data_IF_764209350905
#
_entry.id   IF_764209350905
#
_cell.length_a   1.000
_cell.length_b   1.000
_cell.length_c   1.000
_cell.angle_alpha   90.00
_cell.angle_beta   90.00
_cell.angle_gamma   90.00
#
_symmetry.space_group_name_H-M   'P 1'
#
loop_
_entity.id
_entity.type
_entity.pdbx_description
1 polymer ?
#
# COMPACT_ATOMS: atom_id res chain seq x y z
N UNK A 1 -87.66 16.37 39.05
CA UNK A 1 -86.96 16.41 37.28
C UNK A 1 -85.47 16.81 37.50
N UNK A 2 -84.60 16.34 37.26
CA UNK A 2 -83.92 15.11 37.44
C UNK A 2 -82.54 15.23 37.71
N UNK A 3 -82.06 14.59 38.89
CA UNK A 3 -80.88 13.76 38.39
C UNK A 3 -79.28 14.37 38.22
N UNK A 4 -78.31 14.86 38.43
CA UNK A 4 -77.49 13.88 39.33
C UNK A 4 -76.00 15.19 39.82
N UNK A 5 -75.46 14.37 40.89
CA UNK A 5 -73.99 14.90 41.43
C UNK A 5 -73.31 14.29 40.78
N UNK A 6 -71.98 14.16 41.25
CA UNK A 6 -70.51 15.47 40.83
C UNK A 6 -68.99 14.28 40.60
N UNK A 7 -68.27 15.33 40.51
CA UNK A 7 -66.84 15.20 41.31
C UNK A 7 -65.67 15.82 40.73
N UNK A 8 -65.32 16.82 41.90
CA UNK A 8 -63.95 17.10 42.48
C UNK A 8 -62.68 17.02 41.11
N UNK A 9 -61.75 17.68 41.45
CA UNK A 9 -60.11 17.69 41.25
C UNK A 9 -59.60 18.61 40.79
N UNK A 10 -59.24 20.02 42.11
CA UNK A 10 -58.35 20.81 42.45
C UNK A 10 -56.85 19.66 42.65
N UNK A 11 -56.02 20.69 41.94
CA UNK A 11 -54.58 21.18 42.52
C UNK A 11 -53.78 21.92 42.05
N UNK A 12 -53.26 23.23 43.04
CA UNK A 12 -52.97 24.22 43.29
C UNK A 12 -51.30 23.99 42.84
N UNK A 13 -50.29 25.28 42.34
CA UNK A 13 -49.47 25.39 42.22
C UNK A 13 -48.29 25.05 43.53
N UNK A 14 -47.32 24.21 43.90
CA UNK A 14 -46.00 25.18 44.30
C UNK A 14 -44.84 24.86 43.60
N UNK A 15 -43.64 25.86 43.22
CA UNK A 15 -42.27 25.92 43.22
C UNK A 15 -41.75 25.06 43.96
N UNK A 16 -40.62 24.21 43.20
CA UNK A 16 -39.61 23.59 43.90
C UNK A 16 -38.05 23.77 43.07
N UNK A 17 -37.27 25.07 43.49
CA UNK A 17 -36.07 25.26 42.99
C UNK A 17 -35.10 23.59 43.14
N UNK A 18 -34.40 23.06 42.13
CA UNK A 18 -33.87 21.98 42.01
C UNK A 18 -32.25 22.99 42.06
N UNK A 19 -31.49 22.64 42.73
CA UNK A 19 -30.13 23.51 42.86
C UNK A 19 -29.26 22.03 41.88
N UNK A 20 -28.77 22.23 40.68
CA UNK A 20 -28.38 20.85 40.36
C UNK A 20 -26.74 21.43 41.04
N UNK A 21 -26.46 20.50 41.07
CA UNK A 21 -25.19 20.39 42.13
C UNK A 21 -23.96 19.34 41.35
N UNK A 22 -23.43 20.29 40.06
CA UNK A 22 -22.07 19.71 39.15
C UNK A 22 -21.14 19.33 39.91
N UNK A 23 -21.29 18.32 40.44
CA UNK A 23 -20.08 17.11 40.49
C UNK A 23 -19.28 16.91 39.42
N UNK A 24 -18.24 17.60 39.14
CA UNK A 24 -17.46 17.80 37.80
C UNK A 24 -16.45 16.16 38.24
N UNK A 25 -16.98 15.07 37.79
CA UNK A 25 -16.40 13.99 37.06
C UNK A 25 -15.33 14.22 36.60
N UNK A 26 -14.13 14.86 36.34
CA UNK A 26 -13.17 14.49 35.34
C UNK A 26 -13.03 13.32 34.71
N UNK A 27 -13.92 13.71 33.36
CA UNK A 27 -14.11 12.19 32.41
C UNK A 27 -12.71 11.54 31.93
N UNK A 28 -11.97 10.73 32.30
CA UNK A 28 -10.23 10.86 31.87
C UNK A 28 -10.60 11.02 30.49
N UNK A 29 -9.50 11.70 29.83
CA UNK A 29 -9.39 12.26 28.32
C UNK A 29 -9.16 10.65 27.21
N UNK A 30 -9.94 9.60 27.21
CA UNK A 30 -9.93 8.74 26.51
C UNK A 30 -11.24 7.92 26.47
N UNK A 31 -12.58 8.45 27.05
CA UNK A 31 -13.50 7.95 27.07
C UNK A 31 -14.52 8.48 26.20
N UNK A 32 -14.28 8.11 24.41
CA UNK A 32 -15.25 8.72 23.46
C UNK A 32 -16.12 7.40 23.50
N UNK A 33 -17.76 8.27 23.44
CA UNK A 33 -19.24 7.53 23.36
C UNK A 33 -18.74 6.56 22.22
N UNK A 34 -19.50 5.62 22.87
CA UNK A 34 -19.60 4.37 21.37
C UNK A 34 -20.31 5.04 20.25
N UNK A 35 -21.44 5.98 20.10
CA UNK A 35 -22.22 6.49 19.38
C UNK A 35 -21.46 7.62 18.33
N UNK A 36 -20.75 8.16 19.07
CA UNK A 36 -19.86 9.19 18.19
C UNK A 36 -18.75 8.44 18.06
N UNK A 37 -18.41 7.48 17.99
CA UNK A 37 -16.85 6.53 17.36
C UNK A 37 -17.97 5.86 16.07
N UNK A 38 -19.18 5.36 16.32
CA UNK A 38 -19.78 4.64 15.08
C UNK A 38 -20.17 5.61 13.96
N UNK A 39 -20.60 7.06 14.53
CA UNK A 39 -21.02 8.06 13.26
C UNK A 39 -19.03 8.45 13.12
N UNK A 40 -18.26 8.38 13.92
CA UNK A 40 -17.03 9.07 12.71
C UNK A 40 -16.19 8.31 11.81
N UNK A 41 -15.94 6.89 12.44
CA UNK A 41 -15.96 5.59 11.74
C UNK A 41 -16.47 5.08 10.27
N UNK A 42 -17.88 5.64 10.65
CA UNK A 42 -19.12 5.25 9.56
C UNK A 42 -18.61 6.94 8.46
N UNK A 43 -18.18 7.90 8.90
CA UNK A 43 -18.20 9.09 8.17
C UNK A 43 -16.58 8.92 7.39
N UNK A 44 -15.65 8.31 8.45
CA UNK A 44 -14.20 7.74 7.44
C UNK A 44 -14.41 7.31 6.45
N UNK A 45 -15.16 5.61 6.61
CA UNK A 45 -15.04 4.80 5.68
C UNK A 45 -16.03 5.70 4.53
N UNK A 46 -17.27 6.31 4.80
CA UNK A 46 -17.61 7.14 3.35
C UNK A 46 -16.87 7.91 2.50
N UNK A 47 -15.73 8.65 3.76
CA UNK A 47 -14.73 9.29 2.58
C UNK A 47 -13.58 8.72 1.69
N UNK A 48 -13.35 7.33 2.53
CA UNK A 48 -12.48 6.39 1.46
C UNK A 48 -13.34 6.10 0.24
N UNK A 49 -14.56 5.38 0.56
CA UNK A 49 -14.90 4.69 -0.64
C UNK A 49 -15.93 6.16 -1.68
N UNK A 50 -15.52 6.96 -1.19
CA UNK A 50 -16.03 8.43 -2.27
C UNK A 50 -14.39 8.45 -3.00
N UNK A 51 -13.16 8.68 -2.05
CA UNK A 51 -12.27 8.67 -2.80
C UNK A 51 -11.84 7.73 -3.87
N UNK A 52 -11.90 5.95 -3.23
CA UNK A 52 -12.05 4.92 -3.89
C UNK A 52 -12.76 5.47 -4.95
N UNK A 53 -13.75 5.82 -5.65
CA UNK A 53 -15.27 5.56 -6.62
C UNK A 53 -14.33 6.69 -7.72
N UNK A 54 -12.97 7.30 -7.47
CA UNK A 54 -12.45 8.01 -8.91
C UNK A 54 -10.81 7.20 -8.91
N UNK A 55 -10.54 6.26 -7.91
CA UNK A 55 -9.33 5.81 -8.09
C UNK A 55 -9.58 3.98 -9.21
N UNK A 56 -8.99 3.64 -9.55
CA UNK A 56 -8.90 2.18 -10.32
C UNK A 56 -9.53 1.44 -9.11
N UNK A 57 -10.59 0.33 -8.88
CA UNK A 57 -10.68 -0.18 -8.23
C UNK A 57 -9.52 -1.74 -7.58
N UNK A 58 -8.95 -2.11 -8.72
CA UNK A 58 -7.90 -2.64 -8.64
C UNK A 58 -6.77 -2.29 -7.63
N UNK A 59 -6.59 -0.86 -8.06
CA UNK A 59 -5.47 -0.07 -7.54
C UNK A 59 -5.62 0.52 -6.28
N UNK A 60 -7.09 0.19 -5.76
CA UNK A 60 -7.59 0.46 -4.30
C UNK A 60 -7.35 -0.38 -3.50
N UNK A 61 -8.06 -1.81 -4.00
CA UNK A 61 -7.85 -3.05 -3.28
C UNK A 61 -6.14 -3.54 -2.84
N UNK A 62 -5.45 -3.56 -3.83
CA UNK A 62 -4.08 -3.64 -3.95
C UNK A 62 -3.37 -2.76 -2.68
N UNK A 63 -3.68 -1.76 -2.70
CA UNK A 63 -3.67 -0.58 -1.33
C UNK A 63 -3.88 -0.95 -0.18
N UNK A 64 -5.13 -1.56 0.10
CA UNK A 64 -5.42 -1.84 1.17
C UNK A 64 -4.67 -3.35 1.82
N UNK A 65 -4.71 -4.19 0.53
CA UNK A 65 -4.25 -5.36 1.06
C UNK A 65 -2.47 -5.51 1.28
N UNK A 66 -2.09 -4.30 0.70
CA UNK A 66 -0.70 -4.10 1.47
C UNK A 66 -0.36 -3.39 2.30
N UNK A 67 -1.39 -2.13 3.14
CA UNK A 67 -1.46 -1.55 4.42
C UNK A 67 -1.60 -2.27 5.28
N UNK A 68 -2.61 -3.57 5.11
CA UNK A 68 -2.92 -5.05 6.74
C UNK A 68 -2.09 -6.14 5.66
N UNK A 69 -0.85 -6.07 4.92
CA UNK A 69 0.02 -6.89 4.69
C UNK A 69 0.51 -7.77 6.04
N UNK A 70 0.49 -7.13 7.10
CA UNK A 70 0.80 -7.81 8.05
C UNK A 70 -0.10 -9.22 9.02
N UNK A 71 -1.46 -8.46 8.72
CA UNK A 71 -2.62 -8.96 9.51
C UNK A 71 -2.53 -10.63 8.95
N UNK A 72 -2.58 -11.63 9.88
CA UNK A 72 -3.05 -13.30 9.31
C UNK A 72 -4.16 -13.54 9.37
N UNK A 73 -4.98 -13.72 8.55
CA UNK A 73 -6.22 -14.55 8.38
C UNK A 73 -6.21 -15.57 8.53
N UNK A 74 -6.99 -15.97 9.95
CA UNK A 74 -7.12 -17.13 10.27
C UNK A 74 -8.45 -17.54 10.68
N UNK A 75 -8.94 -18.77 10.50
CA UNK A 75 -10.41 -19.43 10.92
C UNK A 75 -10.38 -19.22 11.96
N UNK A 76 -9.51 -19.50 13.60
CA UNK A 76 -9.98 -19.69 14.76
C UNK A 76 -8.52 -18.80 15.55
N UNK A 77 -8.77 -18.74 16.88
CA UNK A 77 -7.64 -17.79 17.68
C UNK A 77 -6.23 -19.03 17.53
N UNK A 78 -6.33 -20.21 17.64
CA UNK A 78 -5.22 -20.74 17.50
C UNK A 78 -4.72 -21.15 16.27
N UNK A 79 -5.38 -20.74 14.78
CA UNK A 79 -5.26 -21.56 13.52
C UNK A 79 -3.81 -21.77 13.05
N UNK A 80 -3.54 -22.97 13.27
CA UNK A 80 -1.96 -23.55 12.47
C UNK A 80 -2.16 -22.85 10.92
N UNK A 81 -2.58 -22.40 10.01
CA UNK A 81 -2.68 -22.25 8.83
C UNK A 81 -2.99 -21.14 8.54
N UNK A 82 -2.61 -19.83 9.30
CA UNK A 82 -2.66 -18.53 9.55
C UNK A 82 -1.75 -18.12 8.54
N UNK A 83 -2.47 -17.38 7.40
CA UNK A 83 -1.55 -16.61 6.05
C UNK A 83 -1.84 -15.23 6.26
N UNK A 84 -0.82 -14.50 5.43
CA UNK A 84 -0.89 -13.04 5.75
C UNK A 84 -2.15 -12.73 4.48
N UNK A 85 -3.25 -11.36 4.88
CA UNK A 85 -3.93 -10.78 3.77
C UNK A 85 -3.47 -10.66 2.50
N UNK A 86 -4.32 -10.94 1.89
CA UNK A 86 -4.03 -10.76 0.12
C UNK A 86 -5.09 -10.03 -0.48
N UNK A 87 -4.35 -9.35 -1.91
CA UNK A 87 -5.49 -8.95 -2.64
C UNK A 87 -6.56 -9.46 -2.81
N UNK A 88 -6.79 -10.74 -3.23
CA UNK A 88 -8.00 -11.59 -3.20
C UNK A 88 -8.91 -11.54 -1.78
N UNK A 89 -8.48 -11.81 -1.26
CA UNK A 89 -9.67 -11.32 0.57
C UNK A 89 -10.39 -9.82 0.34
N UNK A 90 -9.33 -9.12 -0.38
CA UNK A 90 -9.81 -7.01 -0.47
C UNK A 90 -10.70 -7.55 -1.47
N UNK A 91 -10.67 -8.37 -2.27
CA UNK A 91 -11.31 -8.09 -3.47
C UNK A 91 -12.65 -9.40 -3.00
N UNK A 92 -12.43 -10.26 -2.68
CA UNK A 92 -13.61 -11.23 -1.76
C UNK A 92 -14.78 -10.58 -0.92
N UNK A 93 -14.15 -9.39 -0.26
CA UNK A 93 -14.97 -8.08 0.37
C UNK A 93 -15.64 -8.08 -0.23
N UNK A 94 -15.24 -6.82 -1.13
CA UNK A 94 -15.68 -6.34 -2.33
C UNK A 94 -16.92 -6.64 -2.84
N UNK A 95 -16.50 -7.84 -3.31
CA UNK A 95 -17.59 -8.78 -4.24
C UNK A 95 -18.95 -9.31 -3.09
N UNK A 96 -18.64 -9.54 -2.02
CA UNK A 96 -19.46 -9.28 -0.45
C UNK A 96 -20.62 -8.50 0.03
N UNK A 97 -19.86 -7.07 -1.01
CA UNK A 97 -21.03 -6.07 -0.70
C UNK A 97 -20.41 -4.75 -0.21
N UNK A 98 -19.46 -5.26 0.90
CA UNK A 98 -18.53 -4.10 1.50
C UNK A 98 -17.84 -2.82 1.02
N UNK A 99 -18.51 -1.36 1.36
CA UNK A 99 -17.31 0.07 0.74
C UNK A 99 -16.25 -0.91 0.85
N UNK A 100 -14.84 0.10 0.23
CA UNK A 100 -13.68 -0.14 0.55
C UNK A 100 -13.56 0.48 2.07
N UNK A 101 -13.98 1.65 2.55
CA UNK A 101 -14.15 1.97 3.74
C UNK A 101 -14.15 0.90 5.16
N UNK A 102 -15.51 0.44 4.51
CA UNK A 102 -16.27 -0.95 5.62
C UNK A 102 -15.07 -2.09 5.33
N UNK A 103 -14.52 -2.43 4.88
CA UNK A 103 -13.42 -3.56 4.71
C UNK A 103 -12.29 -2.67 5.65
N UNK A 104 -11.93 -1.39 5.36
CA UNK A 104 -10.26 -1.08 5.94
C UNK A 104 -11.10 -1.02 7.67
N UNK A 105 -12.12 -0.36 7.81
CA UNK A 105 -12.54 -0.49 9.48
C UNK A 105 -12.64 -2.02 9.46
N UNK A 106 -12.96 -2.55 9.09
CA UNK A 106 -12.98 -4.68 9.24
C UNK A 106 -11.67 -5.08 9.43
N UNK A 107 -10.92 -4.74 8.86
CA UNK A 107 -9.67 -5.72 8.74
C UNK A 107 -8.62 -5.01 10.11
N UNK A 108 -8.69 -3.53 10.47
CA UNK A 108 -8.54 -2.76 11.50
C UNK A 108 -8.73 -3.55 12.95
N UNK A 109 -10.09 -3.54 13.09
CA UNK A 109 -11.02 -4.27 13.87
C UNK A 109 -10.36 -5.72 14.16
N UNK A 110 -10.51 -6.80 12.95
CA UNK A 110 -10.07 -8.06 13.24
C UNK A 110 -8.83 -8.41 13.15
N UNK A 111 -7.31 -7.33 13.32
CA UNK A 111 -6.01 -7.28 13.31
C UNK A 111 -5.79 -7.33 15.01
N UNK A 112 -6.71 -6.41 15.89
CA UNK A 112 -6.80 -5.66 17.06
C UNK A 112 -7.79 -6.46 17.85
N UNK A 113 -8.08 -7.41 17.68
CA UNK A 113 -9.27 -8.05 18.64
C UNK A 113 -8.23 -9.14 19.51
N UNK A 114 -9.03 -8.80 20.62
CA UNK A 114 -8.21 -9.50 21.69
C UNK A 114 -9.56 -10.37 23.07
N UNK A 115 -10.22 -10.27 22.47
CA UNK A 115 -11.80 -11.20 23.04
C UNK A 115 -11.23 -12.70 22.58
N UNK A 116 -12.02 -13.05 24.19
CA UNK A 116 -11.56 -14.90 24.43
C UNK A 116 -12.08 -15.44 23.33
N UNK A 117 -13.28 -14.96 22.14
CA UNK A 117 -13.99 -15.71 21.47
C UNK A 117 -13.52 -14.76 20.03
N UNK A 118 -12.47 -15.67 19.14
CA UNK A 118 -11.74 -15.13 18.31
C UNK A 118 -13.38 -15.18 16.71
N UNK A 119 -13.60 -13.75 16.74
CA UNK A 119 -14.56 -14.11 15.51
C UNK A 119 -13.10 -13.47 14.16
N UNK A 120 -13.74 -14.71 13.28
CA UNK A 120 -13.41 -14.55 11.96
C UNK A 120 -14.04 -12.97 10.76
N UNK A 121 -12.90 -13.04 9.89
CA UNK A 121 -13.41 -11.86 8.59
C UNK A 121 -14.75 -12.00 8.62
N UNK A 122 -14.63 -12.80 8.12
CA UNK A 122 -16.42 -13.40 7.85
C UNK A 122 -18.05 -13.35 9.07
N UNK A 123 -17.30 -13.38 9.92
CA UNK A 123 -18.11 -13.13 11.07
C UNK A 123 -18.09 -12.00 11.18
N UNK A 124 -17.53 -11.00 11.22
CA UNK A 124 -17.46 -9.70 11.78
C UNK A 124 -18.13 -8.79 10.46
N UNK A 125 -18.09 -9.46 9.33
CA UNK A 125 -19.02 -8.70 8.22
C UNK A 125 -20.35 -8.78 8.36
N UNK A 126 -20.87 -10.36 9.10
CA UNK A 126 -21.88 -10.78 9.26
C UNK A 126 -22.55 -10.04 10.45
N UNK A 127 -21.84 -9.41 11.31
CA UNK A 127 -22.43 -8.67 12.56
C UNK A 127 -22.67 -7.49 12.02
N UNK A 128 -21.50 -6.89 11.13
CA UNK A 128 -21.94 -5.57 10.18
C UNK A 128 -23.63 -5.63 9.65
N UNK A 129 -23.22 -6.68 9.02
CA UNK A 129 -24.53 -7.09 7.77
C UNK A 129 -25.99 -7.26 8.90
N UNK A 130 -26.16 -7.58 10.00
CA UNK A 130 -26.96 -7.28 10.74
C UNK A 130 -27.70 -6.23 11.34
N UNK A 131 -26.92 -5.13 10.66
CA UNK A 131 -27.31 -3.96 11.08
C UNK A 131 -26.35 -3.44 12.35
N UNK A 132 -25.74 -4.25 13.02
CA UNK A 132 -24.61 -3.17 14.41
C UNK A 132 -23.60 -2.71 13.82
N UNK A 133 -23.74 -1.11 14.49
CA UNK A 133 -22.32 -0.29 14.20
C UNK A 133 -20.72 -0.85 14.53
N UNK A 134 -19.75 -0.01 14.04
CA UNK A 134 -18.87 -0.46 14.39
C UNK A 134 -17.86 -0.40 15.85
N UNK A 135 -18.58 0.23 16.50
CA UNK A 135 -18.00 0.25 18.01
C UNK A 135 -18.49 -0.64 19.06
N UNK A 136 -19.95 -1.22 18.93
CA UNK A 136 -20.56 -2.25 19.34
C UNK A 136 -20.07 -3.28 18.95
N UNK A 137 -19.49 -3.60 17.50
CA UNK A 137 -18.80 -4.97 16.92
C UNK A 137 -17.52 -4.68 17.68
N UNK A 138 -16.68 -3.93 18.00
CA UNK A 138 -15.22 -3.26 18.49
C UNK A 138 -15.52 -3.85 19.73
N UNK A 139 -16.66 -3.48 20.64
CA UNK A 139 -16.33 -4.17 21.72
C UNK A 139 -16.67 -5.68 21.99
N UNK A 140 -17.32 -6.28 21.75
CA UNK A 140 -17.60 -7.92 20.79
C UNK A 140 -16.26 -8.26 20.66
N UNK A 141 -15.48 -7.43 19.64
CA UNK A 141 -14.22 -7.98 19.64
C UNK A 141 -13.00 -8.13 20.45
N UNK A 142 -13.29 -6.69 21.51
CA UNK A 142 -12.29 -6.95 23.01
C UNK A 142 -11.66 -5.83 22.30
N UNK A 143 -11.96 -5.30 21.20
CA UNK A 143 -11.13 -3.77 20.70
C UNK A 143 -10.85 -2.34 21.90
N UNK A 144 -9.62 -2.49 22.95
CA UNK A 144 -9.61 -1.89 24.07
C UNK A 144 -9.49 0.17 23.16
N UNK A 145 -8.94 -0.29 22.19
CA UNK A 145 -8.39 1.48 21.70
C UNK A 145 -9.01 1.53 20.17
N UNK A 146 -10.28 1.92 20.07
CA UNK A 146 -10.60 2.73 19.36
C UNK A 146 -9.40 3.51 18.12
N UNK A 147 -9.30 4.41 19.02
CA UNK A 147 -8.36 5.44 18.42
C UNK A 147 -6.96 4.68 17.55
N UNK A 148 -6.99 4.01 17.97
CA UNK A 148 -5.99 2.96 16.97
C UNK A 148 -6.13 2.21 16.00
N UNK A 149 -7.91 2.00 15.78
CA UNK A 149 -8.44 1.38 14.31
C UNK A 149 -8.77 2.59 13.81
N UNK A 150 -9.05 3.71 14.24
CA UNK A 150 -9.47 5.03 13.43
C UNK A 150 -7.55 5.61 12.66
N UNK A 151 -6.52 5.79 12.99
CA UNK A 151 -5.11 5.75 12.46
C UNK A 151 -4.97 5.11 11.39
N UNK A 152 -5.65 3.52 11.52
CA UNK A 152 -5.79 2.72 10.36
C UNK A 152 -6.11 3.14 8.93
N UNK A 153 -7.65 3.55 9.67
CA UNK A 153 -8.52 4.12 8.72
C UNK A 153 -8.40 5.34 7.96
N UNK A 154 -7.71 6.75 9.23
CA UNK A 154 -7.11 7.33 8.02
C UNK A 154 -5.80 7.38 7.38
N UNK A 155 -4.43 6.55 8.17
CA UNK A 155 -3.40 6.25 6.88
C UNK A 155 -4.15 5.83 5.81
N UNK A 156 -4.98 4.52 5.58
CA UNK A 156 -5.84 3.82 4.45
C UNK A 156 -6.31 5.11 3.80
N UNK A 157 -7.27 5.97 4.02
CA UNK A 157 -7.87 7.04 3.30
C UNK A 157 -6.73 8.24 2.46
N UNK A 158 -5.85 8.67 3.35
CA UNK A 158 -4.73 9.02 2.71
C UNK A 158 -4.23 8.46 1.41
N UNK A 159 -3.74 7.31 1.66
CA UNK A 159 -3.49 6.17 0.48
C UNK A 159 -4.15 6.32 -0.22
N UNK A 160 -5.54 5.72 -0.12
CA UNK A 160 -6.73 5.91 -0.84
C UNK A 160 -6.52 7.52 -2.00
N UNK A 161 -6.99 8.76 -1.61
CA UNK A 161 -6.66 9.96 -2.10
C UNK A 161 -5.72 9.73 -2.83
N UNK A 162 -4.46 9.63 -2.32
CA UNK A 162 -3.23 9.70 -3.33
C UNK A 162 -3.40 9.01 -4.15
N UNK A 163 -3.91 7.84 -4.62
CA UNK A 163 -5.09 6.86 -5.95
C UNK A 163 -5.38 7.43 -7.07
N UNK A 164 -6.41 8.12 -6.39
CA UNK A 164 -7.25 8.97 -6.73
C UNK A 164 -6.86 9.88 -7.45
N UNK A 165 -5.50 11.07 -7.17
CA UNK A 165 -4.82 11.88 -7.70
C UNK A 165 -4.49 11.65 -9.01
N UNK A 166 -4.51 12.25 -10.11
CA UNK A 166 -3.54 11.76 -11.19
C UNK A 166 -2.06 12.50 -11.05
N UNK A 167 -1.15 11.94 -11.57
CA UNK A 167 0.17 12.71 -11.13
C UNK A 167 0.28 13.75 -12.34
N UNK A 168 1.01 14.82 -11.07
CA UNK A 168 1.03 16.41 -11.21
C UNK A 168 2.11 16.08 -11.88
N UNK A 169 1.99 17.31 -12.77
CA UNK A 169 2.78 17.58 -14.17
C UNK A 169 4.40 17.59 -14.13
N UNK A 170 4.73 17.76 -12.84
CA UNK A 170 6.13 17.42 -12.42
C UNK A 170 6.64 15.58 -12.62
N UNK A 171 5.77 15.08 -11.66
CA UNK A 171 5.25 13.41 -12.21
C UNK A 171 5.65 13.14 -13.37
N UNK A 172 4.63 13.87 -14.39
CA UNK A 172 4.50 13.43 -15.19
C UNK A 172 5.64 13.30 -16.26
N UNK A 173 6.26 14.55 -16.11
CA UNK A 173 7.13 15.00 -16.56
C UNK A 173 8.60 14.49 -16.42
N UNK A 174 8.58 13.81 -15.09
CA UNK A 174 9.96 12.56 -14.84
C UNK A 174 9.68 11.67 -15.38
N UNK A 175 7.91 10.98 -15.17
CA UNK A 175 7.78 9.55 -15.81
C UNK A 175 8.21 9.94 -17.52
N UNK A 176 7.92 10.69 -18.35
CA UNK A 176 8.54 10.47 -19.33
C UNK A 176 9.87 10.47 -19.71
N UNK A 177 10.53 11.32 -19.12
CA UNK A 177 12.47 11.06 -18.56
C UNK A 177 12.71 9.86 -18.33
N UNK A 178 12.25 9.15 -17.79
CA UNK A 178 12.45 7.70 -17.20
C UNK A 178 12.64 6.78 -17.93
N UNK A 179 10.96 6.83 -18.83
CA UNK A 179 11.06 6.03 -20.16
C UNK A 179 12.22 6.43 -21.06
N UNK A 180 12.55 7.92 -21.28
CA UNK A 180 13.60 7.74 -22.24
C UNK A 180 15.23 7.44 -21.71
N UNK A 181 15.01 7.29 -20.34
CA UNK A 181 16.24 7.15 -19.85
C UNK A 181 16.59 6.18 -20.05
N UNK A 182 15.86 5.05 -19.90
CA UNK A 182 15.55 3.92 -19.77
C UNK A 182 15.98 2.99 -21.21
N UNK A 183 15.64 3.66 -22.49
CA UNK A 183 15.75 3.50 -23.80
C UNK A 183 17.31 3.76 -24.13
N UNK A 184 17.42 5.29 -23.31
CA UNK A 184 18.92 5.35 -23.39
C UNK A 184 19.76 4.13 -22.94
N UNK A 185 19.41 3.74 -22.18
CA UNK A 185 20.37 2.54 -20.93
C UNK A 185 20.32 1.20 -22.29
N UNK A 186 19.31 0.64 -23.12
CA UNK A 186 18.71 -0.15 -23.43
C UNK A 186 19.38 -0.09 -25.18
N UNK A 187 19.89 1.58 -25.48
CA UNK A 187 20.35 1.63 -26.86
C UNK A 187 22.49 1.89 -26.46
N UNK A 188 22.36 1.90 -25.57
CA UNK A 188 23.91 1.63 -25.24
C UNK A 188 23.96 0.57 -24.84
N UNK A 189 23.56 -0.33 -24.01
CA UNK A 189 23.22 -1.87 -24.22
C UNK A 189 23.62 -2.65 -25.45
N UNK A 190 22.72 -2.15 -26.40
CA UNK A 190 22.50 -2.16 -27.32
C UNK A 190 23.75 -2.50 -28.27
N UNK A 191 24.86 -1.42 -28.49
CA UNK A 191 25.52 -0.63 -28.89
C UNK A 191 27.00 -1.67 -28.53
N UNK A 192 27.01 -2.06 -26.91
CA UNK A 192 27.69 -2.87 -26.21
C UNK A 192 27.80 -4.33 -26.60
N UNK A 193 26.07 -4.70 -26.75
CA UNK A 193 26.01 -5.99 -26.84
C UNK A 193 25.21 -6.81 -28.02
N UNK A 194 26.63 -6.43 -29.21
CA UNK A 194 26.52 -7.31 -30.66
C UNK A 194 27.41 -8.52 -30.18
N UNK A 195 27.73 -8.54 -28.91
CA UNK A 195 28.33 -9.93 -28.52
C UNK A 195 28.37 -10.10 -27.26
N UNK A 196 27.98 -11.78 -26.81
CA UNK A 196 27.98 -12.24 -25.72
C UNK A 196 28.68 -11.82 -24.48
N UNK A 197 30.41 -11.25 -24.45
CA UNK A 197 30.94 -10.27 -23.63
C UNK A 197 30.41 -8.49 -23.74
N UNK A 198 30.35 -8.29 -24.86
CA UNK A 198 29.40 -6.75 -24.01
C UNK A 198 28.03 -7.20 -23.16
N UNK A 199 27.34 -8.17 -23.43
CA UNK A 199 26.11 -8.20 -23.14
C UNK A 199 26.55 -8.48 -21.54
N UNK A 200 27.81 -9.41 -21.23
CA UNK A 200 28.30 -9.62 -19.51
C UNK A 200 28.99 -8.51 -18.59
N UNK A 201 28.89 -7.42 -19.60
CA UNK A 201 29.62 -6.12 -19.16
C UNK A 201 28.53 -5.32 -18.64
N UNK A 202 27.72 -4.89 -19.54
CA UNK A 202 26.66 -4.33 -19.41
C UNK A 202 25.66 -5.28 -17.91
N UNK A 203 25.69 -6.24 -17.98
CA UNK A 203 25.04 -6.75 -16.93
C UNK A 203 25.78 -6.64 -15.30
N UNK A 204 27.05 -6.65 -15.34
CA UNK A 204 28.06 -6.04 -14.29
C UNK A 204 27.81 -5.03 -14.29
N UNK A 205 27.93 -4.42 -14.84
CA UNK A 205 27.85 -2.69 -14.68
C UNK A 205 26.65 -2.05 -14.18
N UNK A 206 25.13 -2.94 -14.29
CA UNK A 206 24.21 -2.56 -13.77
C UNK A 206 24.37 -3.26 -12.07
N UNK A 207 24.99 -4.57 -12.04
CA UNK A 207 24.60 -5.43 -11.01
C UNK A 207 25.51 -4.48 -9.96
N UNK A 208 26.58 -3.80 -10.62
CA UNK A 208 27.24 -3.21 -9.58
C UNK A 208 27.08 -2.25 -9.11
N UNK A 209 26.18 -1.13 -9.95
CA UNK A 209 25.83 0.25 -9.80
C UNK A 209 24.52 0.06 -8.55
N UNK A 210 23.63 -1.11 -8.68
CA UNK A 210 22.67 -1.39 -7.76
C UNK A 210 23.43 -2.31 -6.04
N UNK A 211 23.94 -2.70 -6.37
CA UNK A 211 24.90 -3.99 -5.84
C UNK A 211 24.06 -4.93 -5.42
N UNK A 212 23.58 -5.85 -6.31
CA UNK A 212 23.21 -6.64 -6.44
C UNK A 212 23.71 -8.11 -6.82
N UNK A 213 23.46 -9.18 -7.40
CA UNK A 213 24.67 -10.22 -8.05
C UNK A 213 23.79 -10.19 -9.56
N UNK A 214 24.47 -10.25 -10.30
CA UNK A 214 24.72 -10.68 -11.73
C UNK A 214 23.48 -11.11 -12.07
N UNK A 215 23.24 -12.41 -11.39
CA UNK A 215 21.91 -13.43 -11.67
C UNK A 215 20.60 -12.89 -11.63
N UNK A 216 20.77 -11.86 -10.67
CA UNK A 216 19.41 -10.56 -10.14
C UNK A 216 19.12 -9.82 -11.57
N UNK A 217 20.03 -9.08 -12.28
CA UNK A 217 19.91 -8.85 -13.37
C UNK A 217 19.53 -9.89 -14.38
N UNK A 218 20.43 -11.03 -14.89
CA UNK A 218 19.99 -12.28 -15.53
C UNK A 218 19.03 -12.78 -15.79
N UNK A 219 18.13 -12.88 -14.21
CA UNK A 219 16.79 -13.32 -14.12
C UNK A 219 15.93 -12.78 -14.78
N UNK A 220 16.16 -11.03 -14.76
CA UNK A 220 14.80 -9.68 -14.75
C UNK A 220 15.46 -9.51 -16.30
N UNK A 221 16.11 -9.92 -17.20
CA UNK A 221 16.37 -10.27 -18.15
C UNK A 221 15.42 -11.47 -19.25
N UNK A 222 16.09 -12.76 -18.46
CA UNK A 222 15.29 -13.70 -19.13
C UNK A 222 13.19 -13.48 -18.72
N UNK A 223 13.08 -12.82 -17.76
CA UNK A 223 11.66 -12.45 -17.85
C UNK A 223 11.16 -11.29 -18.61
N UNK A 224 12.22 -11.09 -19.96
CA UNK A 224 11.84 -10.26 -21.31
C UNK A 224 12.21 -8.86 -20.80
N UNK A 225 12.76 -8.47 -19.63
CA UNK A 225 12.73 -7.12 -19.55
C UNK A 225 13.99 -6.66 -20.20
N UNK A 226 14.07 -5.28 -20.78
CA UNK A 226 14.77 -4.42 -21.38
C UNK A 226 16.57 -4.13 -19.90
N UNK A 227 17.54 -3.97 -20.49
CA UNK A 227 18.02 -3.68 -19.75
C UNK A 227 17.92 -2.41 -18.83
N UNK A 228 17.22 -1.33 -19.72
CA UNK A 228 16.84 -0.20 -18.91
C UNK A 228 15.63 -0.21 -17.79
N UNK A 229 14.45 -1.31 -18.14
CA UNK A 229 13.68 -1.66 -17.33
C UNK A 229 13.99 -2.11 -15.83
N UNK A 230 15.12 -3.45 -16.23
CA UNK A 230 16.13 -3.49 -15.04
C UNK A 230 16.68 -2.55 -14.16
N UNK A 231 16.92 -1.55 -15.22
CA UNK A 231 17.48 -0.90 -14.27
C UNK A 231 16.65 0.14 -13.39
N UNK A 232 15.47 0.47 -13.61
CA UNK A 232 14.11 1.03 -13.53
C UNK A 232 13.61 0.34 -12.39
N UNK A 233 13.82 -0.80 -12.36
CA UNK A 233 13.47 -2.27 -11.59
C UNK A 233 13.77 -2.42 -10.34
N UNK A 234 15.55 -2.29 -10.47
CA UNK A 234 16.30 -1.98 -9.45
C UNK A 234 16.70 -0.83 -8.73
N UNK A 235 16.00 0.27 -9.51
CA UNK A 235 16.01 1.63 -8.87
C UNK A 235 14.83 1.86 -7.60
N UNK A 236 13.54 1.59 -8.32
CA UNK A 236 12.57 1.11 -7.74
C UNK A 236 12.64 -0.01 -6.47
N UNK A 237 13.18 -1.56 -6.52
CA UNK A 237 13.29 -2.02 -5.32
C UNK A 237 14.30 -1.72 -4.39
N UNK A 238 15.80 -0.64 -4.74
CA UNK A 238 16.37 -0.18 -3.46
C UNK A 238 15.67 0.91 -2.98
N UNK A 239 14.52 1.67 -4.01
CA UNK A 239 13.65 2.85 -2.50
C UNK A 239 12.92 1.99 -2.27
N UNK A 240 12.05 0.95 -2.01
CA UNK A 240 11.12 -0.17 -1.61
C UNK A 240 11.92 -0.43 -0.10
N UNK A 241 13.52 -1.26 -0.26
CA UNK A 241 14.54 -1.58 0.84
C UNK A 241 14.31 -0.49 1.81
N UNK A 242 14.65 0.78 1.00
CA UNK A 242 14.84 1.83 2.78
C UNK A 242 13.75 1.79 2.98
N UNK A 243 12.21 1.53 3.26
CA UNK A 243 11.24 1.18 3.77
C UNK A 243 10.99 -0.06 4.42
N UNK A 244 11.92 -0.91 4.28
CA UNK A 244 12.12 -2.24 5.11
C UNK A 244 11.72 -3.20 4.73
N UNK A 245 11.72 -3.11 3.45
CA UNK A 245 10.76 -4.24 2.06
C UNK A 245 12.42 -5.41 2.13
N UNK A 246 11.78 -6.53 2.01
CA UNK A 246 13.00 -7.51 1.37
C UNK A 246 13.29 -7.34 0.18
N UNK A 247 14.16 -7.68 -0.59
CA UNK A 247 14.89 -7.71 -1.72
C UNK A 247 13.31 -8.33 -2.91
N UNK A 248 12.89 -9.58 -2.17
CA UNK A 248 11.94 -10.54 -3.31
C UNK A 248 10.59 -9.98 -3.20
N UNK A 249 10.55 -9.47 -2.08
CA UNK A 249 9.09 -8.70 -1.93
C UNK A 249 8.70 -7.02 -2.53
N UNK A 250 9.75 -6.58 -2.66
CA UNK A 250 10.58 -5.31 -3.62
C UNK A 250 10.22 -5.39 -5.24
N UNK A 251 11.19 -6.76 -5.32
CA UNK A 251 10.78 -7.31 -6.75
C UNK A 251 9.50 -7.57 -7.22
N UNK A 252 9.01 -8.32 -6.64
CA UNK A 252 7.44 -9.09 -6.95
C UNK A 252 6.59 -8.06 -6.60
N UNK A 253 6.77 -7.14 -5.47
CA UNK A 253 5.61 -5.77 -5.88
C UNK A 253 5.66 -5.25 -7.17
N UNK A 254 6.68 -4.80 -7.41
CA UNK A 254 7.08 -4.28 -8.90
C UNK A 254 7.15 -4.83 -9.95
N UNK A 255 7.43 -6.08 -10.28
CA UNK A 255 6.95 -6.58 -11.29
C UNK A 255 5.67 -7.21 -11.27
N UNK A 256 4.71 -7.70 -9.99
CA UNK A 256 3.30 -7.78 -10.48
C UNK A 256 2.61 -6.51 -10.97
N UNK A 257 2.62 -5.32 -10.99
CA UNK A 257 2.18 -4.20 -11.02
C UNK A 257 2.59 -3.74 -12.58
N UNK A 258 3.83 -4.18 -12.89
CA UNK A 258 4.12 -4.34 -14.15
C UNK A 258 3.94 -4.68 -15.31
N UNK A 259 3.12 -6.50 -14.65
CA UNK A 259 2.70 -7.21 -15.36
C UNK A 259 1.06 -6.92 -15.45
N UNK A 260 0.85 -6.53 -14.58
CA UNK A 260 -0.77 -5.92 -14.62
C UNK A 260 -1.08 -4.53 -15.41
N UNK A 261 0.06 -4.59 -15.98
CA UNK A 261 0.10 -2.95 -17.38
C UNK A 261 0.43 -1.70 -16.57
N UNK A 262 0.98 -1.32 -15.71
CA UNK A 262 0.72 -0.12 -15.13
C UNK A 262 2.22 0.51 -15.74
N UNK A 263 2.58 1.43 -15.97
CA UNK A 263 3.73 2.54 -16.47
C UNK A 263 4.37 2.43 -14.96
N UNK A 264 5.51 2.86 -15.98
CA UNK A 264 6.74 3.22 -14.32
C UNK A 264 6.37 4.19 -13.69
N UNK A 265 6.10 4.98 -13.91
CA UNK A 265 5.75 6.14 -13.55
C UNK A 265 4.23 6.31 -12.46
N UNK A 266 3.23 5.09 -12.77
CA UNK A 266 2.14 5.26 -12.47
C UNK A 266 2.58 4.20 -11.30
N UNK A 267 3.60 3.30 -11.56
CA UNK A 267 3.91 2.39 -10.30
C UNK A 267 4.49 3.03 -9.19
N UNK A 268 5.94 3.77 -9.58
CA UNK A 268 6.54 5.17 -8.10
C UNK A 268 5.20 5.72 -7.77
N UNK A 269 4.64 6.57 -8.85
CA UNK A 269 2.87 7.38 -7.87
C UNK A 269 2.67 6.60 -6.93
N UNK A 270 2.06 5.41 -7.19
CA UNK A 270 1.23 4.40 -6.87
C UNK A 270 1.46 3.60 -5.01
N UNK A 271 3.25 3.58 -4.98
CA UNK A 271 4.35 3.37 -3.71
C UNK A 271 4.54 4.42 -3.34
N UNK A 272 3.87 5.83 -3.60
CA UNK A 272 4.03 6.81 -2.94
C UNK A 272 6.04 7.11 -2.88
N UNK A 273 6.51 6.72 -4.01
CA UNK A 273 7.90 6.87 -4.27
C UNK A 273 8.34 8.00 -4.88
N UNK A 274 9.74 9.13 -4.78
CA UNK A 274 9.73 9.88 -5.52
C UNK A 274 10.29 9.52 -7.06
N UNK A 275 9.76 9.77 -8.17
CA UNK A 275 9.79 9.46 -9.49
C UNK A 275 11.49 10.28 -9.73
N UNK A 276 11.69 11.31 -9.27
CA UNK A 276 13.03 12.09 -9.69
C UNK A 276 14.42 11.39 -8.74
N UNK A 277 14.06 10.30 -7.78
CA UNK A 277 15.12 9.76 -7.28
C UNK A 277 15.03 8.25 -7.80
N UNK A 278 14.20 8.04 -8.37
CA UNK A 278 14.18 7.07 -9.36
C UNK A 278 14.96 7.24 -10.50
N UNK A 279 14.79 8.51 -11.47
CA UNK A 279 15.40 8.58 -12.52
C UNK A 279 16.81 9.21 -12.76
N UNK A 280 17.21 9.80 -11.63
CA UNK A 280 18.55 9.73 -11.16
C UNK A 280 19.42 8.94 -11.24
N UNK A 281 18.73 7.72 -10.40
CA UNK A 281 19.65 6.01 -10.49
C UNK A 281 19.91 5.49 -12.25
N UNK A 282 18.40 5.99 -12.76
CA UNK A 282 18.48 5.03 -14.06
C UNK A 282 19.32 5.89 -14.81
N UNK A 283 19.46 7.44 -14.85
CA UNK A 283 20.43 8.20 -15.28
C UNK A 283 22.43 8.03 -14.65
N UNK A 284 22.17 7.72 -14.02
CA UNK A 284 23.39 7.02 -13.69
C UNK A 284 24.13 5.62 -13.95
N UNK A 285 22.89 4.48 -14.23
CA UNK A 285 23.04 3.46 -14.39
C UNK A 285 23.06 3.66 -16.03
N UNK A 286 22.66 4.43 -16.42
CA UNK A 286 23.18 4.73 -18.67
C UNK A 286 24.60 5.47 -18.12
N UNK A 287 25.38 6.27 -17.68
CA UNK A 287 26.12 6.82 -17.80
C UNK A 287 27.42 5.60 -17.57
N UNK A 288 27.36 4.27 -16.29
CA UNK A 288 28.04 3.37 -16.09
C UNK A 288 28.01 2.34 -17.26
N UNK A 289 26.96 2.18 -17.79
CA UNK A 289 26.98 0.99 -18.88
C UNK A 289 27.41 1.98 -19.93
N UNK A 290 27.66 3.18 -20.53
CA UNK A 290 28.01 3.96 -21.85
C UNK A 290 29.43 3.62 -21.33
N UNK A 291 30.31 3.74 -20.07
CA UNK A 291 31.66 3.99 -19.71
C UNK A 291 32.35 2.26 -19.72
N UNK A 292 31.64 1.26 -19.20
CA UNK A 292 31.85 0.03 -19.56
C UNK A 292 31.82 -0.51 -20.80
N UNK A 293 31.35 0.31 -21.77
CA UNK A 293 31.02 0.08 -22.98
C UNK A 293 32.60 -0.01 -23.58
N UNK A 294 32.93 1.68 -23.80
CA UNK A 294 34.22 2.81 -23.78
C UNK A 294 35.50 2.07 -23.62
N UNK A 295 35.54 1.19 -22.35
CA UNK A 295 36.95 0.67 -21.50
C UNK A 295 36.76 -0.87 -22.07
N UNK A 296 36.06 -1.51 -22.75
CA UNK A 296 36.06 -2.64 -23.53
C UNK A 296 36.11 -2.65 -24.60
N UNK A 297 35.92 -1.64 -25.28
CA UNK A 297 36.54 -1.40 -26.54
C UNK A 297 37.98 -1.24 -27.07
N UNK A 298 38.49 0.15 -25.85
CA UNK A 298 40.03 0.20 -25.87
C UNK A 298 40.76 -0.67 -25.35
N UNK A 299 40.14 -1.94 -24.64
CA UNK A 299 41.03 -3.57 -24.82
C UNK A 299 41.00 -4.67 -25.64
N UNK A 300 39.93 -4.49 -26.60
CA UNK A 300 40.04 -5.03 -27.52
C UNK A 300 40.89 -4.58 -28.65
N UNK A 301 41.25 -3.25 -28.56
CA UNK A 301 41.91 -2.73 -29.91
C UNK A 301 43.14 -3.36 -29.63
N UNK A 302 43.37 -3.07 -28.38
CA UNK A 302 45.32 -3.70 -28.59
C UNK A 302 45.81 -4.73 -29.13
N UNK A 303 46.34 -5.00 -30.11
CA UNK A 303 46.76 -6.21 -30.95
C UNK A 303 47.80 -7.40 -30.08
N UNK A 304 47.37 -7.94 -29.53
CA UNK A 304 48.47 -9.34 -28.99
C UNK A 304 49.59 -9.22 -29.36
N UNK A 305 50.76 -8.42 -29.15
CA UNK A 305 52.16 -8.72 -29.73
C UNK A 305 52.75 -9.83 -30.19
N UNK A 306 52.64 -10.58 -31.15
CA UNK A 306 53.35 -12.01 -31.08
C UNK A 306 54.70 -11.87 -31.21
N UNK A 307 55.12 -12.58 -30.24
CA UNK A 307 56.43 -12.88 -29.85
C UNK A 307 57.21 -13.14 -31.15
N UNK A 308 58.02 -12.45 -31.62
CA UNK A 308 58.78 -12.43 -32.42
C UNK A 308 60.11 -13.60 -31.94
N UNK A 309 59.52 -15.29 -32.38
CA UNK A 309 60.67 -16.22 -32.75
C UNK A 309 61.47 -15.45 -32.93
N UNK A 310 62.83 -15.07 -33.25
CA UNK A 310 63.93 -14.92 -33.65
C UNK A 310 64.43 -15.91 -33.47
N UNK A 311 65.08 -16.80 -34.85
CA UNK A 311 66.45 -17.99 -34.91
C UNK A 311 67.47 -17.70 -34.33
#
# INVERSE_FOLDING_TARGET
MEHRQPIVGLKRWSLFLIVALMLGAAVPAGAQKPAETDTQLGKEAREIDASASRADAARVSRRIAEEFSTVQVKSSATDPNARPLTLQDVQTLRSKGLGYGEITILLALYARQSSVTFSTIDQIREMKQSGQGWGPIAKTLGVERLGAVRRDVKRTDHAVRALAQPMNEGEQKHAAQLQAEAKGVDAEAAAAGSTPDGQRRVTQAIAKEFKVDESVVTSLRNRGLGFGEVAITLALADELKKRGMTDQDALKTILDRRAAGQGWGQITHDLDLKLGRVLSKVKKTQKEVAHADGAGAAKAEKPERTERVGR
#
